data_IF_953478452538
#
_entry.id   IF_953478452538
#
_cell.length_a   1.000
_cell.length_b   1.000
_cell.length_c   1.000
_cell.angle_alpha   90.00
_cell.angle_beta   90.00
_cell.angle_gamma   90.00
#
_symmetry.space_group_name_H-M   'P 1'
#
loop_
_entity.id
_entity.type
_entity.pdbx_description
1 polymer ?
#
# COMPACT_ATOMS: atom_id res chain seq x y z
N UNK A 1 16.72 -4.64 -17.73
CA UNK A 1 15.94 -4.94 -19.16
C UNK A 1 15.89 -6.67 -19.80
N UNK A 2 14.92 -7.04 -20.11
CA UNK A 2 14.32 -8.33 -20.94
C UNK A 2 13.46 -8.30 -21.88
N UNK A 3 14.30 -9.01 -23.04
CA UNK A 3 13.49 -9.10 -24.39
C UNK A 3 12.96 -10.35 -24.14
N UNK A 4 12.03 -10.54 -24.74
CA UNK A 4 11.54 -11.97 -25.28
C UNK A 4 11.20 -12.18 -26.38
N UNK A 5 11.59 -12.84 -27.62
CA UNK A 5 10.96 -13.06 -28.91
C UNK A 5 10.68 -14.15 -28.96
N UNK A 6 9.00 -14.30 -29.72
CA UNK A 6 8.42 -16.02 -30.19
C UNK A 6 8.51 -16.33 -31.60
N UNK A 7 8.10 -17.39 -31.35
CA UNK A 7 8.41 -18.01 -33.10
C UNK A 7 7.58 -17.40 -34.28
N UNK A 8 6.08 -17.22 -33.53
CA UNK A 8 5.51 -16.41 -34.50
C UNK A 8 5.73 -14.34 -34.74
N UNK A 9 6.86 -14.36 -34.47
CA UNK A 9 7.40 -12.81 -34.74
C UNK A 9 7.25 -12.04 -33.42
N UNK A 10 6.06 -12.35 -32.70
CA UNK A 10 5.82 -11.81 -31.43
C UNK A 10 7.30 -10.95 -30.79
N UNK A 11 6.65 -10.19 -29.50
CA UNK A 11 7.56 -9.64 -28.78
C UNK A 11 7.75 -9.14 -27.36
N UNK A 12 8.02 -9.39 -26.32
CA UNK A 12 7.32 -9.19 -24.81
C UNK A 12 8.94 -8.21 -24.50
N UNK A 13 8.44 -7.44 -24.47
CA UNK A 13 9.52 -6.15 -23.29
C UNK A 13 9.35 -5.66 -22.45
N UNK A 14 10.58 -5.99 -21.59
CA UNK A 14 10.04 -5.60 -19.92
C UNK A 14 11.51 -4.44 -19.84
N UNK A 15 10.22 -3.22 -18.93
CA UNK A 15 11.40 -2.03 -19.01
C UNK A 15 12.01 -1.37 -17.65
N UNK A 16 12.58 -0.98 -16.78
CA UNK A 16 13.12 -0.33 -15.52
C UNK A 16 12.45 -1.82 -14.49
N UNK A 17 12.79 -2.84 -15.20
CA UNK A 17 12.77 -4.44 -14.26
C UNK A 17 14.00 -4.62 -13.50
N UNK A 18 13.76 -5.29 -12.01
CA UNK A 18 15.30 -6.37 -11.69
C UNK A 18 14.30 -7.68 -12.11
N UNK A 19 15.20 -8.99 -13.23
CA UNK A 19 15.10 -10.47 -13.61
C UNK A 19 15.43 -11.26 -12.60
N UNK A 20 15.10 -11.83 -12.30
CA UNK A 20 15.81 -13.19 -11.39
C UNK A 20 15.28 -14.63 -11.68
N UNK A 21 16.00 -15.41 -12.08
CA UNK A 21 16.00 -17.06 -12.34
C UNK A 21 15.11 -17.42 -11.03
N UNK A 22 14.28 -18.58 -10.90
CA UNK A 22 13.94 -18.98 -10.15
C UNK A 22 13.73 -20.77 -10.52
N UNK A 23 14.13 -21.30 -9.66
CA UNK A 23 14.18 -23.30 -9.85
C UNK A 23 13.50 -23.72 -9.23
N UNK A 24 12.38 -23.47 -8.58
CA UNK A 24 11.19 -24.20 -7.69
C UNK A 24 9.99 -23.41 -8.25
N UNK A 25 8.82 -23.79 -7.51
CA UNK A 25 7.36 -23.70 -7.70
C UNK A 25 7.04 -22.44 -7.13
N UNK A 26 6.47 -21.76 -8.34
CA UNK A 26 6.48 -20.29 -8.12
C UNK A 26 5.27 -20.25 -6.62
N UNK A 27 4.55 -21.21 -6.60
CA UNK A 27 3.43 -21.34 -5.74
C UNK A 27 3.92 -21.45 -4.35
N UNK A 28 5.10 -22.39 -4.21
CA UNK A 28 5.75 -22.28 -3.23
C UNK A 28 6.53 -20.97 -2.35
N UNK A 29 6.84 -19.65 -3.49
CA UNK A 29 7.38 -18.86 -3.09
C UNK A 29 7.17 -17.88 -2.96
N UNK A 30 5.65 -17.55 -3.27
CA UNK A 30 4.89 -16.52 -2.91
C UNK A 30 3.46 -16.74 -1.93
N UNK A 31 3.44 -15.83 -1.31
CA UNK A 31 2.48 -16.21 -0.07
C UNK A 31 1.05 -15.29 -0.48
N UNK A 32 0.27 -16.33 -1.50
CA UNK A 32 -0.66 -15.45 -2.08
C UNK A 32 -1.49 -14.93 -0.64
N UNK A 33 -1.89 -15.59 0.07
CA UNK A 33 -2.71 -14.94 1.45
C UNK A 33 -1.98 -13.50 1.94
N UNK A 34 -0.91 -12.74 1.32
CA UNK A 34 -0.86 -11.26 1.81
C UNK A 34 -1.23 -10.45 0.33
N UNK A 35 -1.04 -10.96 -0.61
CA UNK A 35 -1.44 -10.56 -2.06
C UNK A 35 -2.46 -9.85 -1.42
N UNK A 36 -2.90 -8.66 -1.64
CA UNK A 36 -3.94 -7.64 -1.15
C UNK A 36 -5.03 -7.93 -2.98
N UNK A 37 -4.62 -8.42 -3.54
CA UNK A 37 -5.25 -8.67 -5.38
C UNK A 37 -5.69 -9.89 -4.95
N UNK A 38 -5.53 -10.89 -4.82
CA UNK A 38 -5.53 -12.37 -4.93
C UNK A 38 -6.63 -12.47 -4.02
N UNK A 39 -7.27 -13.70 -5.04
CA UNK A 39 -8.51 -14.79 -4.22
C UNK A 39 -8.17 -14.90 -2.86
N UNK A 40 -7.39 -15.12 -2.84
CA UNK A 40 -6.45 -16.49 -1.40
C UNK A 40 -6.14 -15.32 -0.11
N UNK A 41 -6.22 -13.91 -0.65
CA UNK A 41 -5.93 -12.83 0.15
C UNK A 41 -6.61 -13.13 2.00
N UNK A 42 -6.01 -13.51 2.98
CA UNK A 42 -6.53 -13.39 4.49
C UNK A 42 -6.53 -12.36 5.06
N UNK A 43 -7.29 -11.82 5.34
CA UNK A 43 -7.63 -10.34 6.10
C UNK A 43 -7.32 -10.81 7.44
N UNK A 44 -7.86 -12.00 8.12
CA UNK A 44 -7.30 -12.32 9.57
C UNK A 44 -5.72 -12.81 9.77
N UNK A 45 -5.33 -13.16 8.84
CA UNK A 45 -3.85 -13.17 8.50
C UNK A 45 -2.64 -11.95 8.34
N UNK A 46 -3.36 -11.32 7.66
CA UNK A 46 -2.80 -10.01 7.80
C UNK A 46 -3.29 -9.07 9.06
N UNK A 47 -4.40 -9.19 10.52
CA UNK A 47 -4.32 -8.79 11.53
C UNK A 47 -3.40 -9.33 12.91
N UNK A 48 -3.54 -10.38 12.21
CA UNK A 48 -2.27 -11.16 13.02
C UNK A 48 -0.67 -11.01 12.93
N UNK A 49 -0.46 -10.94 11.54
CA UNK A 49 0.69 -10.16 11.44
C UNK A 49 1.08 -8.67 12.12
N UNK A 50 -0.12 -8.16 11.76
CA UNK A 50 0.13 -6.62 12.30
C UNK A 50 0.09 -6.51 13.78
N UNK A 51 -0.62 -7.14 14.81
CA UNK A 51 -1.02 -7.64 15.92
C UNK A 51 0.23 -7.82 16.68
N UNK A 52 1.33 -9.06 16.19
CA UNK A 52 2.44 -9.70 16.33
C UNK A 52 3.73 -8.27 16.10
N UNK A 53 3.27 -7.09 15.54
CA UNK A 53 4.56 -6.21 15.55
C UNK A 53 3.86 -4.81 16.00
N UNK A 54 3.44 -4.46 17.33
CA UNK A 54 2.83 -3.77 17.80
C UNK A 54 3.55 -2.15 17.68
N UNK A 55 4.99 -2.31 17.67
CA UNK A 55 5.74 -1.02 17.75
C UNK A 55 6.05 -0.39 16.09
N UNK A 56 5.13 -1.33 15.21
CA UNK A 56 5.60 -1.25 13.38
C UNK A 56 4.95 0.24 13.48
N UNK A 57 5.02 1.36 12.84
CA UNK A 57 4.27 2.46 12.25
C UNK A 57 3.59 2.29 11.31
N UNK A 58 2.00 2.86 11.19
CA UNK A 58 1.03 2.51 10.25
C UNK A 58 1.37 2.60 8.81
N UNK A 59 2.81 3.80 8.71
CA UNK A 59 3.27 3.82 7.46
C UNK A 59 4.16 2.48 6.69
N UNK A 60 4.76 1.86 7.44
CA UNK A 60 5.81 0.70 7.37
C UNK A 60 4.79 -0.34 7.27
N UNK A 61 3.24 -0.89 8.54
CA UNK A 61 2.85 -1.50 8.05
C UNK A 61 2.31 -1.72 6.37
N UNK A 62 2.20 -0.59 5.96
CA UNK A 62 0.99 -0.78 4.96
C UNK A 62 2.25 -0.59 3.76
N UNK A 63 3.27 -0.70 3.76
CA UNK A 63 4.77 -1.32 2.75
C UNK A 63 5.01 -2.55 3.01
N UNK A 64 4.91 -3.38 4.26
CA UNK A 64 5.23 -4.37 4.29
C UNK A 64 4.65 -5.40 3.47
N UNK A 65 5.42 -5.88 2.45
CA UNK A 65 5.10 -6.90 1.09
C UNK A 65 4.62 -8.17 1.88
N UNK A 66 5.59 -8.58 3.30
CA UNK A 66 4.60 -9.79 3.72
C UNK A 66 3.50 -9.68 4.20
N UNK A 67 2.51 -8.57 4.45
CA UNK A 67 1.51 -8.29 4.93
C UNK A 67 0.61 -7.90 4.10
N UNK A 68 1.09 -6.85 3.01
CA UNK A 68 0.64 -6.54 2.36
C UNK A 68 0.96 -6.30 0.81
N UNK A 69 1.26 -7.31 0.12
CA UNK A 69 2.20 -7.75 -1.19
C UNK A 69 1.29 -6.57 -2.10
N UNK A 70 2.11 -6.28 -2.60
CA UNK A 70 1.22 -4.98 -3.99
C UNK A 70 1.08 -3.76 -3.10
N UNK A 71 0.87 -3.63 -2.31
CA UNK A 71 0.81 -2.00 -1.31
C UNK A 71 2.05 -1.10 -1.88
N UNK A 72 1.81 -0.15 -2.38
CA UNK A 72 3.09 1.03 -2.81
C UNK A 72 2.39 2.41 -1.77
N UNK A 73 3.19 3.21 -2.41
CA UNK A 73 3.62 4.30 -1.48
C UNK A 73 2.12 5.42 -1.57
N UNK A 74 1.36 5.37 -3.04
CA UNK A 74 0.10 5.81 -3.26
C UNK A 74 -0.57 5.05 -2.57
N UNK A 75 -1.23 3.99 -2.39
CA UNK A 75 -1.70 3.13 -1.66
C UNK A 75 -2.02 3.86 -0.13
N UNK A 76 -0.78 3.55 0.75
CA UNK A 76 0.10 3.36 1.67
C UNK A 76 -0.57 5.56 2.02
N UNK A 77 -0.36 6.10 1.25
CA UNK A 77 -0.74 7.56 2.04
C UNK A 77 -2.31 7.75 1.30
N UNK A 78 -3.20 7.03 0.64
CA UNK A 78 -4.37 7.63 0.60
C UNK A 78 -5.29 6.64 1.04
N UNK A 79 -5.16 5.23 1.56
CA UNK A 79 -5.73 4.39 2.68
C UNK A 79 -6.00 5.45 4.20
N UNK A 80 -3.99 5.36 4.28
CA UNK A 80 -4.03 6.18 5.75
C UNK A 80 -5.09 7.11 6.22
N UNK A 81 -4.83 8.49 4.93
CA UNK A 81 -6.24 9.66 4.66
C UNK A 81 -7.33 9.29 4.82
N UNK A 82 -7.40 8.19 4.04
CA UNK A 82 -9.62 7.74 3.99
C UNK A 82 -9.39 7.65 5.65
N UNK A 83 -8.58 6.87 5.80
CA UNK A 83 -9.00 5.92 7.48
C UNK A 83 -9.16 6.83 8.56
N UNK A 84 -8.37 8.33 8.16
CA UNK A 84 -8.01 9.27 8.96
C UNK A 84 -6.96 8.50 10.02
N UNK A 85 -6.40 8.15 10.10
CA UNK A 85 -4.57 7.51 10.79
C UNK A 85 -3.33 8.10 10.30
N UNK A 86 -2.64 9.18 11.36
CA UNK A 86 -1.57 9.37 11.01
C UNK A 86 -0.57 8.68 10.91
N UNK A 87 0.50 8.76 9.88
CA UNK A 87 1.26 7.83 9.47
C UNK A 87 2.07 7.42 10.59
N UNK A 88 2.59 8.29 11.52
CA UNK A 88 3.59 8.17 12.46
C UNK A 88 2.60 7.33 13.58
N UNK A 89 1.51 7.11 13.44
CA UNK A 89 0.59 5.74 14.47
C UNK A 89 1.58 4.81 14.24
N UNK A 90 1.62 4.04 16.11
CA UNK A 90 1.98 2.52 15.86
C UNK A 90 1.01 1.58 15.86
N UNK A 91 1.22 0.52 15.30
CA UNK A 91 0.06 -0.28 15.43
C UNK A 91 -0.47 -0.92 16.14
N UNK A 92 0.20 -1.39 17.08
CA UNK A 92 -0.72 -1.38 18.90
C UNK A 92 -1.37 -0.70 19.53
N UNK A 93 -1.02 1.06 18.79
CA UNK A 93 -1.95 2.03 19.68
C UNK A 93 -3.18 1.96 18.66
N UNK A 94 -3.23 1.30 17.49
CA UNK A 94 -4.52 1.47 16.76
C UNK A 94 -5.54 1.40 17.66
N UNK A 95 -6.91 1.54 17.84
CA UNK A 95 -8.09 0.94 18.06
C UNK A 95 -8.54 0.27 16.84
N UNK A 96 -9.12 -1.14 17.60
CA UNK A 96 -9.31 -2.16 16.43
C UNK A 96 -9.94 -2.13 15.34
N UNK A 97 -11.11 -0.77 15.49
CA UNK A 97 -11.65 -0.60 14.33
C UNK A 97 -10.79 0.24 13.49
N UNK A 98 -9.72 0.86 14.16
CA UNK A 98 -8.86 1.40 12.69
C UNK A 98 -7.88 0.61 12.15
N UNK A 99 -7.48 -0.73 12.88
CA UNK A 99 -6.72 -1.48 12.48
C UNK A 99 -7.31 -2.47 11.17
N UNK A 100 -8.69 -2.99 11.48
CA UNK A 100 -9.61 -3.11 10.28
C UNK A 100 -10.12 -2.73 9.41
N UNK A 101 -10.26 -1.10 9.59
CA UNK A 101 -10.09 -0.19 8.61
C UNK A 101 -9.12 -0.52 8.10
N UNK A 102 -8.02 -0.53 8.12
CA UNK A 102 -6.71 -0.11 7.79
C UNK A 102 -6.54 -1.13 6.49
N UNK A 103 -6.88 -2.45 6.83
CA UNK A 103 -6.47 -4.01 6.30
C UNK A 103 -7.83 -3.77 5.06
N UNK A 104 -9.19 -3.63 5.56
CA UNK A 104 -10.14 -3.67 4.09
C UNK A 104 -9.72 -2.62 3.02
N UNK A 105 -9.21 -1.13 3.64
CA UNK A 105 -9.03 0.13 2.80
C UNK A 105 -7.67 -0.39 2.07
N UNK A 106 -6.55 -1.19 2.61
CA UNK A 106 -5.55 -1.30 1.98
C UNK A 106 -6.08 -2.63 0.34
N UNK A 107 -7.08 -3.26 0.64
CA UNK A 107 -7.25 -3.97 -0.89
C UNK A 107 -8.61 -3.23 -1.36
N UNK A 108 -9.36 -2.99 -0.70
CA UNK A 108 -10.57 -1.61 -1.74
C UNK A 108 -9.73 -0.95 -2.39
N UNK A 109 -8.95 0.02 -1.95
CA UNK A 109 -8.19 1.16 -2.65
C UNK A 109 -6.96 0.07 -3.47
N UNK A 110 -6.85 -0.89 -3.45
CA UNK A 110 -6.25 -1.67 -4.66
C UNK A 110 -6.87 -1.64 -5.66
N UNK A 111 -8.02 -2.28 -5.40
CA UNK A 111 -9.18 -2.78 -6.96
C UNK A 111 -9.46 -1.74 -7.43
N UNK A 112 -9.66 -0.12 -6.53
CA UNK A 112 -9.43 1.07 -7.11
C UNK A 112 -8.67 0.92 -8.23
N UNK A 113 -7.46 1.50 -7.50
CA UNK A 113 -6.58 1.88 -8.10
C UNK A 113 -6.17 1.29 -9.38
N UNK A 114 -6.40 -0.33 -9.83
CA UNK A 114 -6.52 -0.82 -10.89
C UNK A 114 -7.81 -0.35 -11.65
N UNK A 115 -8.75 -0.56 -11.60
CA UNK A 115 -9.96 -0.09 -12.10
C UNK A 115 -9.49 2.11 -12.66
N UNK A 116 -9.10 2.57 -12.06
CA UNK A 116 -8.70 4.16 -12.50
C UNK A 116 -7.56 4.17 -12.91
N UNK A 117 -5.85 3.10 -12.93
CA UNK A 117 -5.46 2.55 -13.69
C UNK A 117 -5.79 2.17 -15.42
N UNK A 118 -6.44 1.12 -15.19
CA UNK A 118 -7.01 1.33 -16.60
C UNK A 118 -7.90 1.84 -17.14
N UNK A 119 -8.68 3.17 -16.66
CA UNK A 119 -9.34 4.09 -16.92
C UNK A 119 -8.51 5.36 -16.75
N UNK A 120 -7.21 5.44 -16.81
CA UNK A 120 -6.66 6.43 -17.22
C UNK A 120 -7.09 7.84 -16.25
N UNK A 121 -7.71 7.37 -15.41
CA UNK A 121 -8.45 7.98 -14.39
C UNK A 121 -7.54 8.57 -13.16
N UNK A 122 -6.67 8.28 -12.78
CA UNK A 122 -5.77 7.76 -11.40
C UNK A 122 -5.37 9.01 -10.84
N UNK A 123 -4.77 9.81 -11.42
CA UNK A 123 -4.71 10.96 -10.63
C UNK A 123 -5.53 11.81 -10.32
N UNK A 124 -7.03 11.97 -10.61
CA UNK A 124 -8.20 12.56 -10.57
C UNK A 124 -8.28 12.03 -9.32
N UNK A 125 -8.25 10.92 -8.76
CA UNK A 125 -8.93 10.24 -7.48
C UNK A 125 -7.71 10.77 -6.29
N UNK A 126 -6.36 11.23 -6.61
CA UNK A 126 -5.63 11.30 -4.96
C UNK A 126 -5.98 12.90 -3.82
N UNK A 127 -6.60 12.04 -2.61
CA UNK A 127 -7.02 13.21 -1.96
C UNK A 127 -5.73 13.88 -1.21
N UNK A 128 -4.50 12.99 -0.70
CA UNK A 128 -3.36 12.85 -0.21
C UNK A 128 -2.36 13.09 -0.83
N UNK A 129 -1.79 11.66 -1.71
CA UNK A 129 -0.67 12.05 -2.45
C UNK A 129 -0.62 12.95 -3.21
N UNK A 130 0.90 13.85 -2.84
CA UNK A 130 0.88 14.79 -3.52
C UNK A 130 0.65 16.27 -4.10
N UNK A 131 -0.52 16.14 -2.69
CA UNK A 131 -1.41 17.40 -2.48
C UNK A 131 -0.77 17.85 -1.70
N UNK A 132 -0.88 19.50 -1.73
CA UNK A 132 -0.49 20.58 -1.02
C UNK A 132 -1.82 20.89 0.07
N UNK A 133 -2.84 21.04 0.15
CA UNK A 133 -4.26 21.15 1.00
C UNK A 133 -4.98 20.09 1.14
N UNK A 134 -5.52 19.91 2.11
CA UNK A 134 -6.21 18.93 2.50
C UNK A 134 -7.55 18.99 1.93
N UNK A 135 -8.03 18.22 1.18
CA UNK A 135 -9.91 18.32 0.65
C UNK A 135 -11.09 18.43 1.79
N UNK A 136 -10.50 17.94 3.28
CA UNK A 136 -11.47 18.08 4.10
C UNK A 136 -11.53 19.30 4.98
N UNK A 137 -10.38 20.03 5.15
CA UNK A 137 -9.96 21.35 6.38
C UNK A 137 -9.42 22.16 5.52
N UNK A 138 -8.70 22.17 4.20
CA UNK A 138 -8.25 23.56 3.70
C UNK A 138 -7.36 23.52 4.15
N UNK A 139 -6.42 22.96 4.92
CA UNK A 139 -5.12 23.17 6.00
C UNK A 139 -4.05 22.24 4.85
N UNK A 140 -3.13 23.46 4.88
CA UNK A 140 -1.63 22.23 4.41
C UNK A 140 -1.36 20.96 4.88
N UNK A 141 -0.88 20.22 3.81
CA UNK A 141 -0.97 18.48 3.94
C UNK A 141 1.04 19.00 4.84
N UNK A 142 1.10 18.50 5.70
CA UNK A 142 2.52 18.04 6.28
C UNK A 142 3.31 16.54 5.69
N UNK A 143 4.59 17.27 5.18
CA UNK A 143 5.37 16.09 4.10
C UNK A 143 6.82 15.56 5.01
N UNK A 144 7.02 13.90 4.96
CA UNK A 144 8.18 13.72 5.06
C UNK A 144 8.71 12.82 5.06
N UNK A 145 9.40 11.85 5.21
CA UNK A 145 10.16 10.68 4.81
C UNK A 145 10.22 10.21 6.22
N UNK A 146 9.38 8.81 6.48
CA UNK A 146 8.99 8.15 7.85
C UNK A 146 9.41 6.68 7.54
N UNK A 147 9.71 6.32 8.47
CA UNK A 147 9.63 4.78 9.04
C UNK A 147 10.93 4.41 8.65
N UNK A 148 11.17 2.90 8.43
CA UNK A 148 12.19 1.97 7.85
C UNK A 148 12.35 2.17 6.79
N UNK A 149 11.61 2.07 5.88
CA UNK A 149 11.11 2.42 4.71
C UNK A 149 11.92 3.53 3.93
N UNK A 150 12.33 4.81 5.13
CA UNK A 150 12.25 6.03 4.16
C UNK A 150 11.52 6.88 2.81
N UNK A 151 10.18 6.37 3.34
CA UNK A 151 9.32 6.79 1.94
C UNK A 151 8.69 7.65 2.08
N UNK A 152 8.35 8.53 1.03
CA UNK A 152 7.66 9.86 1.28
C UNK A 152 6.00 9.54 1.84
N UNK A 153 5.98 10.35 2.94
CA UNK A 153 4.35 10.15 3.53
C UNK A 153 3.63 11.71 3.62
N UNK A 154 2.68 11.77 3.66
CA UNK A 154 1.80 12.77 3.26
C UNK A 154 0.52 13.02 4.61
N UNK A 155 0.32 13.77 5.79
CA UNK A 155 -0.56 13.95 6.72
C UNK A 155 -1.07 15.38 7.07
N UNK A 156 -2.20 15.84 7.22
CA UNK A 156 -3.45 16.28 7.58
C UNK A 156 -3.12 16.51 9.33
N UNK A 157 -2.32 17.05 10.37
CA UNK A 157 -2.42 17.54 11.47
C UNK A 157 -3.80 17.30 12.46
N UNK A 158 -5.10 18.07 11.41
CA UNK A 158 -6.42 18.12 11.88
C UNK A 158 -7.32 16.78 11.59
N UNK A 159 -7.02 16.45 10.23
CA UNK A 159 -7.78 15.23 9.74
C UNK A 159 -7.41 13.66 10.42
N UNK A 160 -6.05 13.67 10.49
CA UNK A 160 -5.46 12.27 10.93
C UNK A 160 -5.04 12.45 12.19
N UNK A 161 -5.66 11.27 12.85
CA UNK A 161 -5.28 11.45 14.57
C UNK A 161 -3.76 10.15 14.29
N UNK A 162 -3.06 10.70 15.26
CA UNK A 162 -1.91 10.23 15.75
C UNK A 162 -2.42 9.32 16.98
N UNK A 163 -1.78 7.99 17.17
CA UNK A 163 -2.39 7.06 17.81
C UNK A 163 -1.04 6.59 17.92
N UNK A 164 0.02 6.71 19.19
CA UNK A 164 1.71 6.47 20.25
C UNK A 164 0.98 5.84 21.06
#
# INVERSE_FOLDING_TARGET
>A
RLSLGFEDGGELNFYACSVKEIDCDLDAMYDWAADVMSDRWDPKRARKKLRAAPDMLACDALLDQDIFSGVGNIIKNEVLFRIRVDPRSTVGALPPRKLRALVDEARQYSFDFLAWKKAYTLKQHWLCHNQKTCPRCHIPFHKGHLGRTNRRSFWCERCMKLYV
#
